data_IF_981825805356
#
_entry.id   IF_981825805356
#
_cell.length_a   1.000
_cell.length_b   1.000
_cell.length_c   1.000
_cell.angle_alpha   90.00
_cell.angle_beta   90.00
_cell.angle_gamma   90.00
#
_symmetry.space_group_name_H-M   'P 1'
#
loop_
_entity.id
_entity.type
_entity.pdbx_description
1 polymer ?
#
# COMPACT_ATOMS: atom_id res chain seq x y z
N UNK A 1 39.69 1.32 7.70
CA UNK A 1 39.00 1.93 6.88
C UNK A 1 37.60 2.54 7.39
N UNK A 2 37.10 2.01 7.81
CA UNK A 2 35.68 3.03 8.58
C UNK A 2 35.97 3.43 9.61
N UNK A 3 37.40 2.81 10.87
CA UNK A 3 38.05 4.44 11.18
C UNK A 3 38.70 5.35 10.81
N UNK A 4 39.14 5.14 9.71
CA UNK A 4 40.25 6.67 9.37
C UNK A 4 38.68 7.33 8.38
N UNK A 5 37.55 6.95 8.75
CA UNK A 5 36.35 7.56 7.75
C UNK A 5 36.18 8.85 8.29
N UNK A 6 36.37 10.19 7.76
CA UNK A 6 35.80 11.36 9.00
C UNK A 6 34.35 11.16 9.36
N UNK A 7 34.48 11.89 10.49
CA UNK A 7 33.32 12.06 11.17
C UNK A 7 32.81 10.80 12.13
N UNK A 8 33.80 9.56 12.13
CA UNK A 8 33.44 8.30 13.25
C UNK A 8 34.02 8.42 14.15
N UNK A 9 33.27 8.72 15.01
CA UNK A 9 34.05 8.71 16.91
C UNK A 9 34.49 7.22 17.25
N UNK A 10 33.80 6.10 16.45
CA UNK A 10 34.26 4.83 17.05
C UNK A 10 33.82 3.19 16.14
N UNK A 11 34.49 2.40 16.05
CA UNK A 11 33.87 1.30 15.26
C UNK A 11 33.67 0.03 16.11
N UNK A 12 33.13 -0.92 16.35
CA UNK A 12 33.23 -2.11 17.19
C UNK A 12 32.72 -3.07 16.24
N UNK A 13 34.05 -3.91 15.75
CA UNK A 13 33.53 -5.21 15.01
C UNK A 13 33.92 -6.32 16.19
N UNK A 14 32.59 -7.66 16.15
CA UNK A 14 32.33 -8.64 16.52
C UNK A 14 32.46 -10.17 15.75
N UNK A 15 33.00 -10.94 15.64
CA UNK A 15 33.11 -12.21 14.95
C UNK A 15 33.02 -13.44 15.76
N UNK A 16 31.43 -14.01 15.72
CA UNK A 16 31.64 -14.75 16.56
C UNK A 16 30.59 -16.40 15.47
N UNK A 17 30.84 -17.31 16.72
CA UNK A 17 30.15 -18.09 15.34
C UNK A 17 28.42 -18.09 15.71
N UNK A 18 27.98 -18.66 14.60
CA UNK A 18 26.53 -19.00 14.62
C UNK A 18 25.89 -19.49 15.12
N UNK A 19 25.51 -19.71 16.36
CA UNK A 19 24.94 -21.01 17.31
C UNK A 19 24.39 -21.80 16.67
N UNK A 20 25.61 -22.86 16.87
CA UNK A 20 25.21 -24.92 16.66
C UNK A 20 23.91 -25.53 17.53
N UNK A 21 22.52 -25.78 16.11
CA UNK A 21 22.10 -26.98 16.84
C UNK A 21 22.47 -28.08 16.14
N UNK A 22 22.75 -28.21 14.93
CA UNK A 22 22.90 -29.02 14.16
C UNK A 22 24.36 -28.87 13.06
N UNK A 23 25.24 -29.60 13.99
CA UNK A 23 26.60 -30.30 13.07
C UNK A 23 27.09 -30.13 11.51
N UNK A 24 26.76 -28.72 11.33
CA UNK A 24 27.42 -27.88 9.90
C UNK A 24 28.91 -28.07 10.07
N UNK A 25 29.62 -28.22 8.28
CA UNK A 25 31.03 -27.73 8.86
C UNK A 25 31.13 -26.35 8.95
N UNK A 26 32.73 -25.80 10.16
CA UNK A 26 33.12 -24.45 10.09
C UNK A 26 33.36 -23.94 8.75
N UNK A 27 33.26 -24.30 7.40
CA UNK A 27 33.49 -23.89 6.27
C UNK A 27 32.03 -23.17 5.48
N UNK A 28 30.85 -23.24 6.25
CA UNK A 28 29.52 -23.12 5.34
C UNK A 28 29.47 -21.17 5.73
N UNK A 29 29.31 -20.81 5.15
CA UNK A 29 28.57 -19.04 5.16
C UNK A 29 28.00 -18.76 6.45
N UNK A 30 26.74 -19.89 6.82
CA UNK A 30 25.86 -19.88 8.45
C UNK A 30 26.81 -20.41 9.29
N UNK A 31 27.73 -20.51 9.36
CA UNK A 31 29.02 -21.03 10.14
C UNK A 31 29.67 -19.92 11.72
N UNK A 32 29.11 -18.34 10.60
CA UNK A 32 30.16 -17.13 11.38
C UNK A 32 29.01 -15.85 11.08
N UNK A 33 29.11 -15.39 12.29
CA UNK A 33 28.59 -13.90 11.94
C UNK A 33 29.13 -12.99 12.36
N UNK A 34 29.30 -12.10 11.65
CA UNK A 34 29.93 -10.82 11.70
C UNK A 34 28.80 -9.37 12.07
N UNK A 35 29.13 -8.52 13.14
CA UNK A 35 28.30 -7.64 13.69
C UNK A 35 29.24 -6.60 13.87
N UNK A 36 28.90 -5.29 13.51
CA UNK A 36 29.33 -4.01 13.76
C UNK A 36 28.93 -3.09 14.06
N UNK A 37 29.28 -1.88 14.66
CA UNK A 37 28.27 -1.01 15.02
C UNK A 37 29.52 0.04 14.92
N UNK A 38 28.87 1.29 14.63
CA UNK A 38 29.59 2.39 13.79
C UNK A 38 29.39 3.58 14.89
N UNK A 39 29.36 4.67 15.51
CA UNK A 39 29.37 5.61 15.82
C UNK A 39 29.35 7.13 15.04
N UNK A 40 28.56 7.81 14.85
CA UNK A 40 29.47 9.17 14.16
C UNK A 40 29.46 10.16 15.18
N UNK A 41 30.60 10.81 14.89
CA UNK A 41 30.91 12.05 15.52
C UNK A 41 29.33 12.89 16.04
N UNK A 42 29.49 13.61 16.79
CA UNK A 42 28.51 14.31 17.31
C UNK A 42 28.22 15.96 15.98
N UNK A 43 27.25 16.64 16.13
CA UNK A 43 27.36 17.02 14.95
C UNK A 43 28.00 16.91 12.94
N UNK A 44 27.98 15.63 13.32
CA UNK A 44 28.32 15.64 11.36
C UNK A 44 27.55 15.70 10.63
N UNK A 45 27.81 16.18 9.18
CA UNK A 45 26.99 16.68 8.05
C UNK A 45 26.70 15.49 7.37
N UNK A 46 25.12 15.69 6.69
CA UNK A 46 24.33 14.34 6.07
C UNK A 46 25.39 14.01 5.13
N UNK A 47 26.38 14.39 4.59
CA UNK A 47 27.37 14.22 3.41
C UNK A 47 28.22 13.20 4.31
N UNK A 48 28.65 13.56 5.00
CA UNK A 48 29.67 12.10 6.17
C UNK A 48 28.65 11.00 6.28
N UNK A 49 27.57 11.07 6.64
CA UNK A 49 26.70 9.96 7.35
C UNK A 49 26.46 9.10 5.85
N UNK A 50 25.91 10.06 5.08
CA UNK A 50 26.09 8.95 4.06
C UNK A 50 26.77 8.49 3.32
N UNK A 51 28.80 9.38 3.15
CA UNK A 51 30.11 8.08 2.71
C UNK A 51 30.38 7.14 4.04
N UNK A 52 29.79 7.52 5.18
CA UNK A 52 29.51 6.34 6.42
C UNK A 52 29.16 5.08 6.24
N UNK A 53 27.78 5.37 5.56
CA UNK A 53 26.49 4.34 5.83
C UNK A 53 27.46 3.21 4.21
N UNK A 54 27.72 3.96 3.26
CA UNK A 54 28.05 3.47 1.90
C UNK A 54 29.16 2.84 2.01
N UNK A 55 30.21 3.51 2.78
CA UNK A 55 31.04 2.73 3.75
C UNK A 55 31.52 1.16 4.26
N UNK A 56 30.01 1.92 4.89
CA UNK A 56 29.65 -0.01 6.29
C UNK A 56 29.08 -0.73 5.08
N UNK A 57 28.56 -0.97 4.78
CA UNK A 57 27.46 -1.14 3.43
C UNK A 57 28.67 -2.47 2.25
N UNK A 58 29.46 -1.46 1.79
CA UNK A 58 30.95 -1.66 1.28
C UNK A 58 31.74 -3.46 1.82
N UNK A 59 31.52 -2.79 2.96
CA UNK A 59 32.29 -3.90 3.95
C UNK A 59 31.20 -4.95 4.57
N UNK A 60 29.92 -4.59 4.39
CA UNK A 60 29.06 -5.85 4.48
C UNK A 60 29.31 -6.78 3.52
N UNK A 61 29.23 -6.29 1.89
CA UNK A 61 28.96 -6.48 1.11
C UNK A 61 29.92 -7.90 0.98
N UNK A 62 31.26 -6.72 1.01
CA UNK A 62 32.57 -7.87 0.69
C UNK A 62 32.31 -9.09 2.00
N UNK A 63 31.91 -8.91 2.73
CA UNK A 63 32.00 -9.98 3.96
C UNK A 63 31.14 -10.99 3.45
N UNK A 64 29.99 -10.61 3.34
CA UNK A 64 28.44 -11.43 2.94
C UNK A 64 29.11 -13.30 2.24
N UNK A 65 29.87 -13.26 1.70
CA UNK A 65 30.18 -14.68 0.90
C UNK A 65 30.77 -15.52 1.91
N UNK A 66 31.31 -14.85 2.94
CA UNK A 66 32.24 -15.70 4.21
C UNK A 66 31.09 -16.12 5.51
N UNK A 67 30.02 -14.74 5.73
CA UNK A 67 29.83 -14.72 7.40
C UNK A 67 28.27 -14.17 6.57
N UNK A 68 27.20 -14.70 7.47
CA UNK A 68 26.24 -13.77 8.14
C UNK A 68 26.72 -12.46 8.36
N UNK A 69 26.60 -11.28 7.57
CA UNK A 69 26.84 -9.93 8.38
C UNK A 69 25.38 -8.92 9.00
N UNK A 70 25.78 -8.27 10.07
CA UNK A 70 24.78 -7.44 10.11
C UNK A 70 25.87 -5.97 10.84
N UNK A 71 25.10 -4.94 10.68
CA UNK A 71 25.74 -3.45 11.53
C UNK A 71 24.78 -2.65 11.50
N UNK A 72 24.69 -2.00 12.80
CA UNK A 72 24.41 -1.05 13.33
C UNK A 72 25.45 0.22 12.96
N UNK A 73 24.68 1.43 12.21
CA UNK A 73 25.14 2.63 12.35
C UNK A 73 24.36 3.73 13.20
N UNK A 74 25.23 4.46 14.32
CA UNK A 74 23.97 5.50 14.76
C UNK A 74 24.76 6.78 15.27
N UNK A 75 24.02 7.66 15.08
CA UNK A 75 24.16 9.20 15.12
C UNK A 75 23.34 9.81 16.17
N UNK A 76 23.83 10.20 16.99
CA UNK A 76 23.80 11.16 18.30
C UNK A 76 24.78 12.50 18.64
N UNK A 77 23.82 13.07 19.48
CA UNK A 77 24.70 14.43 20.26
C UNK A 77 24.73 15.78 19.04
N UNK A 78 23.72 15.44 17.68
CA UNK A 78 24.08 16.82 16.85
C UNK A 78 22.91 17.85 17.53
N UNK A 79 21.61 17.83 18.33
CA UNK A 79 20.54 18.33 18.54
C UNK A 79 19.31 17.70 17.60
N UNK A 80 19.29 16.99 17.34
CA UNK A 80 18.39 15.80 16.22
C UNK A 80 17.75 14.81 16.97
N UNK A 81 16.92 14.06 16.59
CA UNK A 81 17.17 13.19 17.39
C UNK A 81 18.10 12.08 17.06
N UNK A 82 18.27 10.82 18.14
CA UNK A 82 19.37 10.16 18.06
C UNK A 82 18.52 9.02 16.76
N UNK A 83 19.49 8.28 15.99
CA UNK A 83 19.36 7.66 15.02
C UNK A 83 19.87 6.70 14.90
N UNK A 84 19.32 5.29 14.61
CA UNK A 84 20.07 4.06 14.55
C UNK A 84 19.37 3.28 12.77
N UNK A 85 21.07 3.02 12.22
CA UNK A 85 20.42 2.22 11.15
C UNK A 85 21.04 0.65 10.94
N UNK A 86 19.83 -0.08 10.90
CA UNK A 86 20.04 -1.19 11.18
C UNK A 86 20.39 -1.76 9.59
N UNK A 87 21.52 -2.29 9.12
CA UNK A 87 21.72 -2.73 7.98
C UNK A 87 22.40 -4.36 7.88
N UNK A 88 21.57 -5.11 7.02
CA UNK A 88 22.25 -6.61 6.91
C UNK A 88 22.32 -6.90 5.85
N UNK A 89 23.20 -8.04 5.57
CA UNK A 89 23.51 -9.14 4.06
C UNK A 89 23.10 -8.92 3.25
N UNK A 90 21.40 -9.25 3.31
CA UNK A 90 20.52 -9.09 2.50
C UNK A 90 19.86 -7.94 1.94
N UNK A 91 20.56 -6.80 2.24
CA UNK A 91 20.18 -5.67 2.01
C UNK A 91 21.14 -5.29 0.64
N UNK A 92 20.06 -5.21 -0.52
CA UNK A 92 20.90 -4.72 -1.62
C UNK A 92 21.26 -3.41 -1.31
N UNK A 93 22.74 -2.77 -2.46
CA UNK A 93 23.34 -1.96 -2.26
C UNK A 93 22.74 -0.37 -2.59
N UNK A 94 21.78 -0.90 -3.77
CA UNK A 94 20.35 0.44 -3.82
C UNK A 94 19.52 0.47 -3.25
N UNK A 95 19.57 -0.09 -1.92
CA UNK A 95 18.51 0.23 -0.51
C UNK A 95 19.02 1.15 0.13
N UNK A 96 20.04 0.89 0.72
CA UNK A 96 20.63 1.47 1.70
C UNK A 96 21.28 3.00 1.44
N UNK A 97 21.17 3.86 0.20
CA UNK A 97 21.12 5.06 0.41
C UNK A 97 19.64 5.87 0.15
N UNK A 98 18.08 5.05 -0.08
CA UNK A 98 16.94 5.17 0.18
C UNK A 98 17.05 5.30 1.56
N UNK A 99 16.91 4.12 2.44
CA UNK A 99 17.07 4.06 3.82
C UNK A 99 17.74 5.42 4.79
N UNK A 100 18.82 5.71 4.72
CA UNK A 100 19.41 6.83 4.92
C UNK A 100 19.13 8.02 4.81
N UNK A 101 18.91 8.58 3.82
CA UNK A 101 18.00 9.47 3.13
C UNK A 101 16.38 9.40 4.39
N UNK A 102 16.00 8.83 4.11
CA UNK A 102 14.71 8.61 5.05
C UNK A 102 14.99 9.01 6.84
N UNK A 103 16.20 8.07 7.36
CA UNK A 103 16.37 8.89 8.46
C UNK A 103 16.94 9.55 8.61
N UNK A 104 17.32 10.42 7.98
CA UNK A 104 17.47 12.03 8.14
C UNK A 104 16.67 12.88 8.15
N UNK A 105 15.63 12.57 7.21
CA UNK A 105 14.48 12.87 7.39
C UNK A 105 13.55 13.31 8.73
N UNK A 106 13.92 11.95 9.54
CA UNK A 106 12.69 11.30 10.11
C UNK A 106 13.01 11.95 11.55
N UNK A 107 14.66 11.81 11.44
CA UNK A 107 15.42 12.73 13.05
C UNK A 107 15.13 13.90 13.31
N UNK A 108 14.63 14.74 11.90
CA UNK A 108 14.01 16.31 11.87
C UNK A 108 12.69 16.25 12.06
N UNK A 109 12.25 15.30 12.35
CA UNK A 109 10.54 15.58 12.82
C UNK A 109 10.36 15.99 14.24
N UNK A 110 9.60 17.11 14.25
CA UNK A 110 9.33 17.91 15.84
C UNK A 110 8.73 16.68 16.82
N UNK A 111 9.66 16.73 17.93
CA UNK A 111 8.77 15.92 18.83
C UNK A 111 9.31 14.68 18.74
N UNK A 112 10.22 14.24 17.97
CA UNK A 112 11.26 12.89 17.83
C UNK A 112 12.44 12.83 18.39
N UNK A 113 12.45 11.65 19.63
CA UNK A 113 13.36 11.50 20.40
C UNK A 113 14.54 10.71 19.73
N UNK A 114 14.19 9.54 19.12
CA UNK A 114 14.84 8.90 18.87
C UNK A 114 14.32 7.71 17.29
N UNK A 115 15.28 7.51 16.25
CA UNK A 115 14.66 7.37 14.84
C UNK A 115 15.51 5.79 14.75
N UNK A 116 14.68 4.75 14.15
CA UNK A 116 15.16 3.14 14.05
C UNK A 116 14.84 3.27 12.73
N UNK A 117 16.04 2.85 11.60
CA UNK A 117 15.56 2.51 10.40
C UNK A 117 16.43 0.98 10.01
N UNK A 118 15.05 0.28 9.60
CA UNK A 118 15.74 -1.25 9.32
C UNK A 118 15.21 -1.44 7.97
N UNK A 119 15.64 -2.66 7.18
CA UNK A 119 14.87 -2.68 5.75
C UNK A 119 13.52 -3.82 6.25
N UNK A 120 13.66 -4.74 7.17
CA UNK A 120 13.17 -6.01 7.78
C UNK A 120 11.84 -5.39 8.57
N UNK A 121 11.93 -4.25 8.72
CA UNK A 121 10.73 -3.55 9.70
C UNK A 121 10.21 -2.07 9.15
N UNK A 122 8.98 -1.95 9.33
CA UNK A 122 8.94 -0.21 9.09
C UNK A 122 9.46 0.87 9.86
N UNK A 123 10.09 1.90 9.12
CA UNK A 123 10.97 2.98 10.09
C UNK A 123 10.03 3.21 11.44
N UNK A 124 11.02 3.45 12.63
CA UNK A 124 10.46 3.93 13.58
C UNK A 124 10.58 5.17 13.99
N UNK A 125 10.07 5.84 14.97
CA UNK A 125 10.21 7.45 15.33
C UNK A 125 9.72 7.28 16.65
N UNK A 126 10.51 7.07 18.00
CA UNK A 126 9.94 7.23 19.62
C UNK A 126 9.84 8.80 19.44
N UNK A 127 8.71 9.30 19.91
CA UNK A 127 8.07 10.74 20.62
C UNK A 127 7.53 10.09 21.99
N UNK A 128 7.19 11.64 22.64
CA UNK A 128 7.03 11.55 24.07
C UNK A 128 6.29 10.93 24.88
N UNK A 129 4.70 11.09 24.61
CA UNK A 129 3.70 10.28 25.00
C UNK A 129 2.63 10.07 23.75
N UNK A 130 2.13 9.46 23.78
CA UNK A 130 0.42 9.33 22.86
C UNK A 130 -0.15 10.42 22.46
N UNK A 131 -0.12 11.36 23.64
CA UNK A 131 -0.68 12.90 22.68
C UNK A 131 -0.07 13.51 21.64
N UNK A 132 0.96 13.36 21.29
CA UNK A 132 1.69 13.85 20.29
C UNK A 132 1.35 13.25 19.07
N UNK A 133 0.78 11.92 19.07
CA UNK A 133 0.56 11.23 17.68
C UNK A 133 0.14 12.05 16.65
N UNK A 134 -1.23 12.46 17.24
CA UNK A 134 -1.48 13.34 15.85
C UNK A 134 -0.90 14.18 15.51
N UNK A 135 -0.16 15.26 16.12
CA UNK A 135 0.99 16.28 15.48
C UNK A 135 1.92 16.18 14.81
N UNK A 136 2.68 14.56 15.09
CA UNK A 136 3.76 13.78 14.56
C UNK A 136 3.55 13.24 12.86
N UNK A 137 1.94 12.67 13.28
CA UNK A 137 1.75 12.04 11.54
C UNK A 137 1.53 13.20 10.76
N UNK A 138 0.92 14.56 11.48
CA UNK A 138 0.80 15.52 10.54
C UNK A 138 2.31 16.36 10.07
N UNK A 139 3.43 16.27 10.76
CA UNK A 139 4.24 16.23 10.24
C UNK A 139 5.20 15.54 9.76
N UNK A 140 4.85 14.11 9.50
CA UNK A 140 5.24 12.97 9.30
C UNK A 140 4.84 13.36 7.49
N UNK A 141 3.23 13.47 7.44
CA UNK A 141 2.74 13.61 6.10
C UNK A 141 2.72 15.15 5.22
N UNK A 142 3.95 15.72 5.95
CA UNK A 142 4.44 16.63 5.16
C UNK A 142 5.82 16.73 5.02
N UNK A 143 6.49 15.51 5.04
CA UNK A 143 7.47 14.90 4.56
C UNK A 143 7.58 14.46 2.98
N UNK A 144 8.92 14.97 2.28
CA UNK A 144 8.78 14.31 0.94
C UNK A 144 8.56 13.25 0.85
N UNK A 145 8.01 12.67 0.13
CA UNK A 145 8.08 11.31 -0.53
C UNK A 145 7.69 10.21 0.92
N UNK A 146 6.74 10.69 1.74
CA UNK A 146 5.81 10.18 2.61
C UNK A 146 4.74 9.48 2.01
N UNK A 147 4.46 8.08 2.39
CA UNK A 147 3.65 7.44 1.72
C UNK A 147 4.60 6.76 0.55
N UNK A 148 5.50 6.84 0.20
CA UNK A 148 6.18 5.83 -0.73
C UNK A 148 7.79 5.44 -0.01
N UNK A 149 8.02 4.08 -0.93
CA UNK A 149 9.70 3.92 -0.88
C UNK A 149 9.70 3.55 0.84
N UNK A 150 11.02 4.17 0.96
CA UNK A 150 11.32 3.48 2.59
C UNK A 150 10.31 4.41 3.62
N UNK A 151 9.66 5.41 2.92
CA UNK A 151 8.66 6.03 3.72
C UNK A 151 7.15 5.54 3.49
N UNK A 152 6.94 4.39 3.08
CA UNK A 152 5.42 3.87 2.99
C UNK A 152 4.50 4.02 3.68
N UNK A 153 5.04 3.66 5.02
CA UNK A 153 4.72 3.93 6.34
C UNK A 153 6.11 4.25 7.63
N UNK A 154 5.02 4.84 8.51
CA UNK A 154 6.45 4.91 9.85
C UNK A 154 5.68 4.27 11.10
N UNK A 155 6.09 3.64 12.12
CA UNK A 155 5.96 3.22 13.43
C UNK A 155 5.75 4.19 14.33
N UNK A 156 5.23 4.94 15.23
CA UNK A 156 5.56 6.02 16.05
C UNK A 156 5.39 4.95 17.36
N UNK A 157 6.17 5.58 18.22
CA UNK A 157 6.53 5.01 18.92
C UNK A 157 6.20 5.41 20.62
N UNK A 158 5.85 5.05 21.51
CA UNK A 158 5.99 6.50 22.71
C UNK A 158 6.53 5.00 24.54
N UNK A 159 7.61 5.18 24.91
CA UNK A 159 7.85 4.87 26.28
C UNK A 159 8.13 6.26 26.92
N UNK A 160 6.82 6.19 28.08
CA UNK A 160 6.37 6.71 28.95
C UNK A 160 6.70 5.47 30.09
N UNK A 161 7.64 6.28 31.48
CA UNK A 161 8.04 5.22 32.65
C UNK A 161 6.91 5.67 33.37
N UNK A 162 6.06 5.17 33.30
CA UNK A 162 4.63 5.00 34.31
C UNK A 162 5.07 4.42 35.33
N UNK A 163 5.30 4.55 36.79
CA UNK A 163 5.82 3.79 37.72
C UNK A 163 6.78 2.75 37.88
N UNK A 164 7.81 3.08 37.03
CA UNK A 164 9.15 2.09 37.14
C UNK A 164 8.85 1.29 35.63
N UNK A 165 8.03 0.38 35.15
CA UNK A 165 7.39 -0.05 33.90
C UNK A 165 7.15 0.72 32.82
N UNK A 166 7.82 0.02 31.79
CA UNK A 166 7.89 1.04 30.65
C UNK A 166 6.81 0.49 29.98
N UNK A 167 5.67 1.24 29.73
CA UNK A 167 4.38 1.66 28.98
C UNK A 167 4.49 1.89 27.16
N UNK A 168 4.35 0.61 26.61
CA UNK A 168 5.10 0.86 25.32
C UNK A 168 3.64 1.02 24.81
N UNK A 169 3.56 2.28 23.85
CA UNK A 169 2.72 2.27 22.94
C UNK A 169 2.84 2.56 21.73
N UNK A 170 2.71 1.91 20.56
CA UNK A 170 2.75 2.04 18.75
C UNK A 170 1.71 1.97 17.97
N UNK A 171 2.25 2.95 17.24
CA UNK A 171 1.01 3.32 16.09
C UNK A 171 1.47 3.33 14.86
N UNK A 172 1.63 2.82 14.19
CA UNK A 172 1.61 2.60 12.47
C UNK A 172 0.60 3.55 12.01
N UNK A 173 1.34 4.51 10.78
CA UNK A 173 0.90 5.64 10.00
C UNK A 173 1.32 5.89 8.62
N UNK A 174 0.95 6.06 7.88
CA UNK A 174 0.99 5.93 6.25
C UNK A 174 0.20 7.73 6.01
N UNK A 175 0.60 8.16 4.82
CA UNK A 175 0.29 8.56 4.00
C UNK A 175 -1.42 9.22 4.17
N UNK A 176 -2.12 8.82 4.56
CA UNK A 176 -3.56 8.78 4.85
C UNK A 176 -4.50 8.34 5.83
N UNK A 177 -3.71 7.27 6.55
CA UNK A 177 -4.16 6.90 7.16
C UNK A 177 -3.39 6.62 9.06
N UNK A 178 -3.97 6.48 9.94
CA UNK A 178 -4.89 6.50 10.86
C UNK A 178 -5.01 7.94 10.25
N UNK A 179 -6.60 8.78 10.44
CA UNK A 179 -6.88 10.06 10.25
C UNK A 179 -6.70 11.30 12.05
N UNK A 180 -6.35 12.20 11.71
CA UNK A 180 -6.25 12.97 13.05
C UNK A 180 -7.12 12.92 13.94
N UNK A 181 -8.95 12.73 13.77
CA UNK A 181 -9.20 12.12 15.02
C UNK A 181 -9.41 11.05 15.22
N UNK A 182 -8.90 10.01 14.50
CA UNK A 182 -8.88 8.83 15.03
C UNK A 182 -7.59 8.90 15.77
N UNK A 183 -6.61 8.76 15.63
CA UNK A 183 -5.03 9.54 16.46
C UNK A 183 -5.50 9.93 17.54
N UNK A 184 -6.07 11.12 17.69
CA UNK A 184 -6.46 12.04 19.00
C UNK A 184 -7.62 10.94 19.73
N UNK A 185 -8.27 10.32 19.28
CA UNK A 185 -9.01 9.41 20.01
C UNK A 185 -8.94 7.98 20.90
N UNK A 186 -7.11 7.79 19.55
CA UNK A 186 -6.84 6.36 20.35
C UNK A 186 -5.50 6.75 21.24
N UNK A 187 -4.87 8.07 21.02
CA UNK A 187 -3.73 8.69 22.36
C UNK A 187 -4.58 8.86 23.30
N UNK A 188 -5.92 8.87 23.14
CA UNK A 188 -6.78 9.22 24.80
C UNK A 188 -7.31 7.87 25.38
N UNK A 189 -7.32 6.75 24.43
CA UNK A 189 -6.88 5.54 25.01
C UNK A 189 -6.50 4.74 25.81
N UNK A 190 -4.93 5.43 24.85
CA UNK A 190 -3.74 4.58 25.44
C UNK A 190 -3.10 5.52 26.89
N UNK A 191 -3.73 6.57 26.14
CA UNK A 191 -3.18 7.76 27.86
C UNK A 191 -4.16 6.75 29.44
N UNK A 192 -5.32 6.36 28.71
CA UNK A 192 -5.88 5.92 30.59
C UNK A 192 -5.13 5.09 31.55
N UNK A 193 -5.43 5.43 32.54
CA UNK A 193 -4.68 4.77 34.16
C UNK A 193 -5.32 3.18 33.56
N UNK A 194 -4.45 2.68 33.57
CA UNK A 194 -4.22 0.92 33.42
C UNK A 194 -3.56 0.18 32.14
N UNK A 195 -3.86 0.82 31.26
CA UNK A 195 -2.92 0.58 30.07
C UNK A 195 -1.59 0.67 30.44
N UNK A 196 -1.00 -0.86 30.15
CA UNK A 196 0.23 -0.87 30.37
C UNK A 196 0.97 -1.17 29.04
N UNK A 197 0.32 -1.45 27.81
CA UNK A 197 0.49 -1.48 26.47
C UNK A 197 -0.47 -1.18 25.71
N UNK A 198 -0.52 -0.61 24.26
CA UNK A 198 -1.26 -0.31 23.40
C UNK A 198 -0.44 -0.36 21.72
N UNK A 199 -1.20 -1.42 21.04
CA UNK A 199 -0.95 -1.25 19.50
C UNK A 199 -2.09 -1.17 18.49
N UNK A 200 -1.79 -0.20 17.62
CA UNK A 200 -2.54 0.08 16.45
C UNK A 200 -1.89 -0.44 15.12
N UNK A 201 -2.40 -1.38 14.23
CA UNK A 201 -1.72 -1.70 13.13
C UNK A 201 -2.71 -1.53 12.19
N UNK A 202 -2.57 -0.51 10.96
CA UNK A 202 -3.37 -0.14 9.95
C UNK A 202 -3.30 -0.63 8.97
N UNK A 203 -2.23 -1.42 8.75
CA UNK A 203 -1.39 -1.94 7.55
C UNK A 203 -2.12 -3.19 7.13
N UNK A 204 -2.44 -3.38 5.75
CA UNK A 204 -2.83 -4.87 4.84
C UNK A 204 -1.37 -5.39 4.76
N UNK A 205 -1.50 -6.91 5.29
CA UNK A 205 -0.26 -7.49 4.88
C UNK A 205 -0.18 -7.78 3.21
N UNK A 206 0.60 -7.84 2.91
CA UNK A 206 1.05 -8.05 1.22
C UNK A 206 0.41 -9.51 0.95
N UNK A 207 -0.53 -9.27 -0.01
CA UNK A 207 -1.27 -10.77 -0.46
C UNK A 207 -2.08 -11.38 0.65
N UNK A 208 -2.33 -10.97 1.61
CA UNK A 208 -3.67 -10.93 2.47
C UNK A 208 -4.70 -10.75 1.62
N UNK A 209 -6.19 -11.48 1.84
CA UNK A 209 -7.19 -11.67 1.26
C UNK A 209 -8.10 -10.41 1.42
N UNK A 210 -9.30 -10.41 1.04
CA UNK A 210 -10.22 -9.70 0.85
C UNK A 210 -10.97 -9.34 2.78
N UNK A 211 -10.66 -10.49 3.79
CA UNK A 211 -10.99 -10.40 5.04
C UNK A 211 -9.93 -9.88 6.04
N UNK A 212 -8.98 -9.01 5.32
CA UNK A 212 -7.85 -8.34 6.30
C UNK A 212 -8.81 -7.17 7.26
N UNK A 213 -8.45 -6.64 8.45
CA UNK A 213 -8.96 -5.79 9.15
C UNK A 213 -7.88 -5.05 9.38
N UNK A 214 -7.78 -3.86 9.95
CA UNK A 214 -6.63 -3.07 11.09
C UNK A 214 -6.72 -3.90 12.41
N UNK A 215 -6.00 -4.16 12.97
CA UNK A 215 -6.20 -4.60 14.54
C UNK A 215 -5.43 -3.66 15.63
N UNK A 216 -6.22 -3.83 16.80
CA UNK A 216 -5.91 -2.80 18.11
C UNK A 216 -5.89 -3.56 18.73
N UNK A 217 -4.22 -3.86 20.04
CA UNK A 217 -4.10 -4.73 20.82
C UNK A 217 -4.17 -4.27 22.11
N UNK A 218 -4.63 -4.44 23.07
CA UNK A 218 -4.13 -3.25 24.12
C UNK A 218 -3.93 -4.75 25.51
N UNK A 219 -3.11 -4.17 26.16
CA UNK A 219 -3.00 -4.52 27.80
C UNK A 219 -2.89 -4.11 28.79
N UNK A 220 -4.09 -4.19 29.68
CA UNK A 220 -4.43 -3.53 30.62
C UNK A 220 -3.71 -4.31 31.84
N UNK A 221 -3.48 -3.16 33.32
CA UNK A 221 -2.25 -3.87 33.86
C UNK A 221 -3.34 -4.98 34.91
N UNK A 222 -4.87 -4.26 35.15
CA UNK A 222 -5.79 -5.06 36.06
C UNK A 222 -7.67 -5.31 35.29
N UNK A 223 -8.04 -5.98 35.97
CA UNK A 223 -9.00 -6.71 35.45
C UNK A 223 -10.61 -5.74 35.04
N UNK A 224 -10.14 -4.64 35.81
CA UNK A 224 -11.27 -3.26 35.80
C UNK A 224 -10.86 -2.29 34.78
N UNK A 225 -9.33 -2.11 34.15
CA UNK A 225 -8.98 -1.08 33.29
C UNK A 225 -9.23 -2.17 32.24
N UNK A 226 -8.92 -3.35 32.18
CA UNK A 226 -9.57 -3.87 30.71
C UNK A 226 -10.96 -3.71 30.31
N UNK A 227 -12.09 -3.82 31.23
CA UNK A 227 -13.55 -3.43 31.42
C UNK A 227 -13.75 -2.03 30.87
N UNK A 228 -12.49 -0.67 30.97
CA UNK A 228 -13.26 0.43 31.20
C UNK A 228 -12.64 0.84 29.45
N UNK A 229 -11.42 0.32 29.42
CA UNK A 229 -10.21 0.05 27.54
C UNK A 229 -11.65 -0.25 26.79
N UNK A 230 -12.16 -1.30 26.83
CA UNK A 230 -13.19 -2.16 26.12
C UNK A 230 -14.37 -1.05 25.92
N UNK A 231 -14.76 -0.75 27.04
CA UNK A 231 -15.90 0.32 26.72
C UNK A 231 -15.69 1.67 26.01
N UNK A 232 -14.76 1.93 26.21
CA UNK A 232 -13.82 3.27 25.46
C UNK A 232 -13.52 2.84 23.99
N UNK A 233 -13.15 1.65 23.78
CA UNK A 233 -13.17 1.01 22.07
C UNK A 233 -14.78 0.80 21.64
N UNK A 234 -15.84 0.22 22.36
CA UNK A 234 -16.79 -0.05 21.78
C UNK A 234 -17.63 1.45 21.68
N UNK A 235 -17.57 2.32 22.78
CA UNK A 235 -18.02 3.57 22.33
C UNK A 235 -17.10 4.80 21.77
N UNK A 236 -16.43 4.40 20.83
CA UNK A 236 -15.58 5.19 19.91
C UNK A 236 -16.46 6.13 18.66
N UNK A 237 -17.56 6.78 19.13
CA UNK A 237 -18.10 7.33 18.05
C UNK A 237 -17.46 7.60 16.74
N UNK A 238 -17.99 7.11 15.71
CA UNK A 238 -17.81 7.75 14.47
C UNK A 238 -18.28 8.76 13.98
N UNK A 239 -18.88 9.53 15.32
CA UNK A 239 -19.89 11.34 14.89
C UNK A 239 -18.82 12.13 15.08
N UNK A 240 -17.47 11.67 15.32
CA UNK A 240 -16.03 12.48 15.26
C UNK A 240 -15.50 12.36 13.91
N UNK A 241 -15.91 12.60 12.52
CA UNK A 241 -15.45 11.85 11.98
C UNK A 241 -14.18 10.96 11.25
N UNK A 242 -14.63 10.08 12.36
CA UNK A 242 -13.57 8.34 12.12
C UNK A 242 -14.47 7.64 11.83
N UNK A 243 -14.98 8.20 10.63
CA UNK A 243 -15.05 6.79 9.98
C UNK A 243 -13.55 6.19 8.95
N UNK A 244 -13.46 5.16 8.97
CA UNK A 244 -12.24 4.48 8.72
C UNK A 244 -11.67 5.15 7.44
N UNK A 245 -10.90 5.78 7.24
CA UNK A 245 -10.54 6.14 6.00
C UNK A 245 -11.24 5.24 4.84
N UNK A 246 -11.55 6.46 3.08
CA UNK A 246 -12.78 5.94 2.46
C UNK A 246 -12.03 4.94 2.23
N UNK A 247 -12.77 3.48 2.28
CA UNK A 247 -12.47 2.01 1.76
C UNK A 247 -11.53 1.30 2.81
N UNK A 248 -11.25 1.59 3.96
CA UNK A 248 -10.52 0.91 5.08
C UNK A 248 -11.80 -0.21 6.03
N UNK A 249 -11.42 -0.89 6.13
CA UNK A 249 -12.80 -1.63 7.44
C UNK A 249 -12.33 -1.51 8.54
N UNK A 250 -13.12 -1.35 9.24
CA UNK A 250 -13.07 -0.87 11.14
C UNK A 250 -12.09 -2.06 11.32
N UNK A 251 -11.21 -1.48 12.35
CA UNK A 251 -10.36 -1.88 13.25
C UNK A 251 -11.15 -3.51 14.22
N UNK A 252 -10.68 -4.14 14.43
CA UNK A 252 -10.62 -5.15 15.07
C UNK A 252 -10.12 -5.00 16.45
N UNK A 253 -10.50 -5.51 17.44
CA UNK A 253 -9.23 -5.15 18.79
C UNK A 253 -9.84 -6.20 20.14
N UNK A 254 -8.90 -6.03 20.41
CA UNK A 254 -8.81 -7.32 21.36
C UNK A 254 -8.19 -6.56 22.99
N UNK A 255 -8.63 -6.58 24.50
CA UNK A 255 -7.85 -5.98 25.30
C UNK A 255 -7.90 -6.98 26.08
N UNK A 256 -6.59 -7.25 26.51
CA UNK A 256 -6.18 -8.15 27.67
C UNK A 256 -5.87 -7.74 29.18
N UNK A 257 -5.99 -8.64 30.15
CA UNK A 257 -5.23 -7.97 31.08
C UNK A 257 -4.57 -8.77 31.60
N UNK A 258 -3.22 -8.38 32.44
CA UNK A 258 -1.94 -8.57 33.20
C UNK A 258 -2.31 -9.72 34.36
N UNK A 259 -2.93 -9.27 35.34
CA UNK A 259 -2.89 -9.45 36.44
C UNK A 259 -4.22 -10.66 36.24
N UNK A 260 -4.24 -11.58 34.90
CA UNK A 260 -5.28 -12.26 35.04
C UNK A 260 -4.57 -13.38 33.22
N UNK A 261 -3.74 -13.80 33.44
CA UNK A 261 -3.28 -14.63 32.65
C UNK A 261 -4.36 -15.95 31.79
N UNK A 262 -5.07 -16.29 32.95
CA UNK A 262 -6.31 -17.16 32.68
C UNK A 262 -7.35 -16.18 31.90
N UNK A 263 -7.47 -15.35 32.14
CA UNK A 263 -8.56 -14.21 31.76
C UNK A 263 -8.86 -14.43 29.95
N UNK A 264 -10.14 -14.63 29.60
CA UNK A 264 -10.55 -14.69 28.21
C UNK A 264 -10.69 -13.09 28.17
N UNK A 265 -9.56 -13.17 27.01
CA UNK A 265 -9.60 -11.38 26.40
C UNK A 265 -10.98 -11.01 26.25
N UNK A 266 -11.51 -9.57 25.78
CA UNK A 266 -12.77 -8.92 25.13
C UNK A 266 -11.97 -8.41 23.82
N UNK A 267 -12.74 -9.09 23.10
CA UNK A 267 -12.56 -8.96 21.28
C UNK A 267 -13.71 -7.89 21.06
N UNK A 268 -13.80 -7.27 20.08
CA UNK A 268 -15.05 -6.63 19.60
C UNK A 268 -14.20 -5.62 18.13
N UNK A 269 -15.10 -5.07 17.87
CA UNK A 269 -14.82 -3.95 16.65
C UNK A 269 -14.83 -2.59 17.14
N UNK A 270 -14.01 -1.42 16.74
CA UNK A 270 -13.71 -0.56 16.94
C UNK A 270 -14.91 0.62 16.54
N UNK A 271 -15.77 1.49 17.60
CA UNK A 271 -16.68 1.83 17.91
C UNK A 271 -17.99 1.24 17.72
N UNK A 272 -18.66 -0.08 17.60
CA UNK A 272 -19.02 -1.27 17.91
C UNK A 272 -19.42 -2.04 19.49
N UNK A 273 -20.85 -1.65 20.05
CA UNK A 273 -21.24 -2.31 20.54
C UNK A 273 -20.21 -3.92 20.97
N UNK A 274 -20.29 -3.74 22.02
CA UNK A 274 -19.14 -5.32 22.46
C UNK A 274 -20.33 -6.68 22.37
N UNK A 275 -20.07 -7.37 21.58
CA UNK A 275 -20.36 -8.54 21.17
C UNK A 275 -21.60 -8.41 19.97
N UNK A 276 -21.09 -7.07 19.12
CA UNK A 276 -22.12 -6.94 17.90
C UNK A 276 -20.77 -8.12 16.61
N UNK A 277 -21.69 -8.46 16.09
CA UNK A 277 -21.41 -9.29 14.70
C UNK A 277 -20.71 -8.65 13.71
N UNK A 278 -19.80 -9.05 12.99
CA UNK A 278 -18.44 -8.84 12.75
C UNK A 278 -19.37 -7.61 11.27
N UNK A 279 -18.89 -6.78 11.45
CA UNK A 279 -19.27 -5.84 10.70
C UNK A 279 -19.36 -5.82 8.94
N UNK A 280 -19.96 -5.77 7.74
CA UNK A 280 -20.10 -5.86 6.37
C UNK A 280 -19.28 -4.87 5.69
N UNK A 281 -18.29 -4.62 6.04
CA UNK A 281 -17.28 -3.07 5.33
C UNK A 281 -16.34 -3.56 5.25
N UNK A 282 -15.97 -4.83 4.66
CA UNK A 282 -14.58 -5.22 4.20
C UNK A 282 -14.26 -4.95 2.65
N UNK A 283 -13.92 -4.14 1.70
CA UNK A 283 -13.52 -4.20 0.75
C UNK A 283 -13.59 -5.18 -0.18
N UNK A 284 -14.58 -5.17 -1.39
CA UNK A 284 -14.20 -6.10 -2.57
C UNK A 284 -13.08 -6.95 -2.25
N UNK A 285 -12.42 -8.58 -2.23
CA UNK A 285 -11.53 -8.66 -2.86
C UNK A 285 -11.21 -8.04 -4.51
N UNK A 286 -9.52 -7.38 -4.48
CA UNK A 286 -9.30 -6.81 -5.64
C UNK A 286 -9.13 -8.11 -6.41
N UNK A 287 -9.49 -8.55 -7.74
CA UNK A 287 -9.41 -9.35 -8.51
C UNK A 287 -8.32 -9.52 -8.98
N UNK A 288 -7.48 -10.76 -9.65
CA UNK A 288 -6.08 -10.47 -9.46
C UNK A 288 -5.65 -9.70 -10.43
N UNK A 289 -4.53 -8.88 -10.52
CA UNK A 289 -3.88 -8.27 -11.44
C UNK A 289 -4.07 -8.68 -12.75
N UNK A 290 -3.86 -8.12 -13.45
CA UNK A 290 -3.65 -8.93 -14.94
C UNK A 290 -2.29 -8.49 -15.27
N UNK A 291 -1.14 -10.00 -15.32
CA UNK A 291 0.06 -9.42 -16.40
C UNK A 291 -0.26 -7.71 -17.41
N UNK A 292 0.62 -7.07 -17.34
CA UNK A 292 0.81 -6.65 -18.64
C UNK A 292 1.17 -6.86 -19.86
N UNK A 293 1.81 -7.79 -19.72
CA UNK A 293 1.66 -8.89 -21.41
C UNK A 293 0.18 -9.27 -21.57
N UNK A 294 -0.32 -10.00 -21.11
CA UNK A 294 -1.57 -10.20 -20.99
C UNK A 294 -2.59 -9.31 -21.34
N UNK A 295 -2.54 -8.09 -20.32
CA UNK A 295 -3.77 -7.15 -21.00
C UNK A 295 -3.13 -6.60 -22.22
N UNK A 296 -1.69 -6.35 -22.58
CA UNK A 296 -1.60 -5.87 -24.20
C UNK A 296 -2.26 -6.73 -25.01
N UNK A 297 -2.44 -8.18 -25.15
CA UNK A 297 -2.56 -9.07 -26.11
C UNK A 297 -4.25 -9.15 -26.04
N UNK A 298 -5.00 -9.00 -24.89
CA UNK A 298 -6.30 -8.79 -24.60
C UNK A 298 -7.08 -7.22 -25.63
N UNK A 299 -5.89 -6.05 -25.65
CA UNK A 299 -6.21 -4.72 -26.17
C UNK A 299 -5.91 -4.87 -27.32
N UNK A 300 -5.26 -5.73 -27.80
CA UNK A 300 -4.72 -6.10 -29.07
C UNK A 300 -5.89 -6.65 -30.44
N UNK A 301 -6.17 -7.98 -29.22
CA UNK A 301 -7.11 -9.21 -29.89
C UNK A 301 -8.69 -8.27 -29.76
N UNK A 302 -8.80 -7.04 -29.21
CA UNK A 302 -10.34 -6.36 -28.89
C UNK A 302 -10.28 -5.19 -30.36
N UNK A 303 -9.01 -4.66 -30.09
CA UNK A 303 -8.94 -3.99 -31.84
C UNK A 303 -9.15 -4.04 -32.83
N UNK A 304 -8.48 -5.97 -32.91
CA UNK A 304 -8.81 -6.80 -34.17
C UNK A 304 -10.33 -6.99 -34.31
N UNK A 305 -10.96 -7.29 -33.67
CA UNK A 305 -12.24 -7.38 -33.38
C UNK A 305 -13.06 -6.37 -33.66
N UNK A 306 -12.78 -5.32 -33.16
CA UNK A 306 -13.21 -3.66 -33.26
C UNK A 306 -13.34 -3.52 -34.83
N UNK A 307 -11.99 -3.90 -35.68
CA UNK A 307 -12.02 -3.45 -37.09
C UNK A 307 -12.51 -4.37 -37.85
N UNK A 308 -12.54 -5.77 -37.36
CA UNK A 308 -13.59 -7.31 -38.25
C UNK A 308 -15.02 -6.46 -38.45
N UNK A 309 -15.57 -6.09 -37.72
CA UNK A 309 -17.15 -5.88 -37.61
C UNK A 309 -17.50 -4.44 -37.94
N UNK A 310 -16.40 -3.64 -38.11
CA UNK A 310 -16.42 -2.17 -38.64
C UNK A 310 -16.20 -2.28 -40.37
N UNK A 311 -15.35 -3.54 -40.38
CA UNK A 311 -14.80 -3.49 -42.21
C UNK A 311 -16.01 -5.02 -42.92
N UNK A 312 -16.44 -5.79 -41.92
CA UNK A 312 -17.72 -6.39 -42.59
C UNK A 312 -19.10 -5.15 -42.57
N UNK A 313 -19.06 -4.65 -41.86
CA UNK A 313 -20.65 -3.90 -41.75
C UNK A 313 -20.23 -3.33 -43.61
N UNK A 314 -18.72 -2.35 -43.68
CA UNK A 314 -18.68 -1.98 -45.51
C UNK A 314 -18.85 -2.86 -46.46
N UNK A 315 -18.37 -4.29 -46.41
CA UNK A 315 -18.51 -5.36 -46.96
C UNK A 315 -20.02 -5.50 -47.27
N UNK A 316 -20.70 -5.29 -46.36
CA UNK A 316 -22.19 -6.41 -46.35
C UNK A 316 -23.20 -4.71 -46.78
N UNK A 317 -22.73 -3.64 -46.79
CA UNK A 317 -23.09 -2.53 -47.35
C UNK A 317 -22.51 -2.05 -49.18
N UNK A 318 -21.54 -3.22 -49.10
CA UNK A 318 -20.61 -2.73 -50.63
C UNK A 318 -20.09 -1.35 -50.98
N UNK A 319 -19.79 -0.90 -49.86
CA UNK A 319 -18.87 0.49 -50.08
C UNK A 319 -18.60 0.58 -48.59
N UNK A 320 -17.50 1.00 -48.56
CA UNK A 320 -16.33 1.20 -47.28
C UNK A 320 -16.38 2.90 -46.93
N UNK A 321 -16.31 3.04 -45.56
CA UNK A 321 -15.71 3.95 -44.92
C UNK A 321 -14.41 3.86 -44.35
N UNK A 322 -13.37 4.97 -43.76
CA UNK A 322 -12.67 4.74 -43.49
C UNK A 322 -12.46 4.57 -41.53
N UNK A 323 -12.63 3.53 -41.03
CA UNK A 323 -12.75 3.47 -39.63
C UNK A 323 -11.70 3.89 -38.61
N UNK A 324 -12.42 4.70 -37.52
CA UNK A 324 -11.45 5.43 -36.49
C UNK A 324 -11.23 4.52 -35.65
N UNK A 325 -10.19 3.64 -34.85
CA UNK A 325 -10.40 3.22 -33.62
C UNK A 325 -9.50 3.92 -32.89
N UNK A 326 -9.65 3.89 -31.91
CA UNK A 326 -9.41 4.49 -30.27
C UNK A 326 -9.05 3.79 -29.03
N UNK A 327 -8.34 3.31 -28.37
CA UNK A 327 -7.97 2.98 -27.27
C UNK A 327 -8.11 3.54 -25.98
N UNK A 328 -8.39 4.24 -25.16
CA UNK A 328 -8.14 4.65 -23.91
C UNK A 328 -8.49 4.31 -22.44
N UNK A 329 -8.18 4.28 -21.37
CA UNK A 329 -8.27 3.71 -20.02
C UNK A 329 -9.69 4.12 -19.78
N UNK A 330 -10.05 3.52 -19.40
CA UNK A 330 -11.93 3.24 -18.69
C UNK A 330 -11.90 4.44 -17.94
N UNK A 331 -13.02 5.77 -18.16
CA UNK A 331 -13.35 6.24 -17.39
C UNK A 331 -13.56 6.09 -15.62
N UNK A 332 -13.98 4.49 -15.16
CA UNK A 332 -14.36 4.17 -14.46
C UNK A 332 -13.59 2.79 -14.20
N UNK A 333 -12.76 2.19 -13.24
CA UNK A 333 -12.18 1.27 -12.92
C UNK A 333 -10.91 0.89 -13.32
N UNK A 334 -9.80 -0.45 -13.74
CA UNK A 334 -9.21 -0.55 -14.01
C UNK A 334 -9.20 -1.34 -15.83
N UNK A 335 -8.77 -0.75 -16.29
CA UNK A 335 -9.04 -1.61 -17.74
C UNK A 335 -8.95 -0.57 -19.18
N UNK A 336 -8.71 -1.13 -20.11
CA UNK A 336 -8.67 -0.27 -21.64
C UNK A 336 -9.58 -0.44 -22.64
N UNK A 337 -10.48 0.15 -22.49
CA UNK A 337 -12.04 0.74 -24.01
C UNK A 337 -10.94 0.41 -24.59
N UNK A 338 -11.37 -0.04 -25.67
CA UNK A 338 -11.23 -0.08 -27.12
C UNK A 338 -12.60 0.36 -28.23
N UNK A 339 -12.58 1.49 -28.60
CA UNK A 339 -13.80 1.93 -29.20
C UNK A 339 -13.60 2.08 -30.54
N UNK A 340 -14.37 1.79 -31.83
CA UNK A 340 -14.34 1.73 -32.91
C UNK A 340 -15.17 2.56 -33.47
N UNK A 341 -15.31 3.46 -34.47
CA UNK A 341 -16.36 3.94 -35.69
C UNK A 341 -16.20 4.12 -37.01
N UNK A 342 -17.14 4.07 -37.59
CA UNK A 342 -17.11 4.32 -39.30
C UNK A 342 -18.24 4.85 -40.05
N UNK A 343 -18.26 5.63 -40.70
CA UNK A 343 -19.47 6.33 -41.43
C UNK A 343 -19.77 5.79 -42.63
N UNK A 344 -20.32 4.75 -43.28
CA UNK A 344 -20.18 4.33 -44.62
C UNK A 344 -21.32 5.12 -45.57
N UNK A 345 -20.65 5.89 -46.72
CA UNK A 345 -20.94 6.79 -47.34
C UNK A 345 -22.45 6.18 -48.35
N UNK A 346 -22.67 5.12 -47.97
CA UNK A 346 -24.27 4.36 -48.76
C UNK A 346 -24.59 5.10 -50.27
N UNK A 347 -24.85 6.63 -49.77
CA UNK A 347 -25.75 7.18 -50.88
C UNK A 347 -25.08 7.79 -51.96
N UNK A 348 -23.23 7.52 -52.16
CA UNK A 348 -22.48 7.35 -53.39
C UNK A 348 -23.19 6.05 -54.13
N UNK A 349 -23.80 5.41 -53.80
CA UNK A 349 -23.82 3.81 -54.40
C UNK A 349 -25.71 3.59 -54.52
N UNK A 350 -26.37 4.10 -53.44
CA UNK A 350 -27.71 3.65 -53.40
C UNK A 350 -28.99 4.96 -52.95
N UNK A 351 -29.54 5.09 -53.52
CA UNK A 351 -30.58 6.25 -53.06
C UNK A 351 -31.26 6.13 -51.63
N UNK A 352 -31.15 4.83 -50.76
CA UNK A 352 -31.56 4.77 -49.86
C UNK A 352 -30.82 3.52 -49.02
N UNK A 353 -30.76 3.97 -47.52
CA UNK A 353 -29.67 2.92 -46.64
C UNK A 353 -30.12 1.77 -46.03
N UNK A 354 -31.89 1.54 -46.00
CA UNK A 354 -32.14 0.79 -45.17
C UNK A 354 -31.72 -0.87 -45.81
N UNK A 355 -31.53 -1.05 -47.28
CA UNK A 355 -30.78 -3.00 -47.67
C UNK A 355 -29.51 -2.86 -46.40
N UNK A 356 -28.94 -2.14 -46.58
CA UNK A 356 -27.24 -2.34 -46.03
C UNK A 356 -27.93 -2.40 -44.56
N UNK A 357 -28.21 -1.77 -43.73
CA UNK A 357 -28.65 -1.52 -42.35
C UNK A 357 -29.58 -2.69 -41.79
N UNK A 358 -30.44 -3.50 -42.81
CA UNK A 358 -31.07 -4.50 -42.63
C UNK A 358 -29.68 -5.95 -42.76
N UNK A 359 -28.91 -5.79 -43.67
CA UNK A 359 -28.34 -7.13 -44.10
C UNK A 359 -27.15 -6.39 -42.61
N UNK A 360 -26.55 -5.33 -42.26
CA UNK A 360 -25.59 -5.06 -41.25
C UNK A 360 -26.60 -5.76 -39.95
N UNK A 361 -27.23 -5.55 -39.28
CA UNK A 361 -28.23 -6.01 -38.48
C UNK A 361 -28.22 -7.26 -38.45
N UNK A 362 -28.93 -8.10 -39.80
CA UNK A 362 -28.88 -9.52 -39.53
C UNK A 362 -27.83 -10.29 -39.48
N UNK A 363 -26.75 -10.07 -39.77
CA UNK A 363 -25.06 -10.41 -39.64
C UNK A 363 -24.87 -10.34 -38.40
N UNK A 364 -24.88 -9.14 -37.20
CA UNK A 364 -25.35 -8.68 -35.97
C UNK A 364 -25.72 -9.80 -35.18
N UNK A 365 -27.10 -10.18 -36.04
CA UNK A 365 -28.35 -11.04 -35.26
C UNK A 365 -27.76 -12.54 -35.06
N UNK A 366 -26.85 -12.80 -36.69
CA UNK A 366 -26.05 -14.08 -36.55
C UNK A 366 -24.60 -14.44 -35.40
N UNK A 367 -24.46 -13.40 -35.62
CA UNK A 367 -23.01 -13.43 -33.83
C UNK A 367 -23.72 -13.16 -32.62
N UNK A 368 -25.20 -13.09 -32.09
CA UNK A 368 -25.44 -13.26 -31.15
C UNK A 368 -25.63 -11.89 -30.58
N UNK A 369 -25.89 -11.00 -31.14
CA UNK A 369 -25.77 -9.82 -30.76
C UNK A 369 -27.49 -9.10 -30.99
N UNK A 370 -28.25 -9.36 -29.76
CA UNK A 370 -29.81 -8.75 -29.53
C UNK A 370 -29.87 -7.49 -29.60
N UNK A 371 -30.72 -6.83 -30.25
CA UNK A 371 -31.46 -5.07 -29.96
C UNK A 371 -31.98 -5.40 -28.39
N UNK A 372 -31.02 -4.00 -28.18
CA UNK A 372 -31.68 -3.60 -26.46
C UNK A 372 -32.63 -2.33 -26.71
N UNK A 373 -32.57 -1.50 -27.74
CA UNK A 373 -32.99 -0.31 -27.36
C UNK A 373 -33.08 0.28 -28.67
N UNK A 374 -34.00 0.81 -29.08
CA UNK A 374 -34.25 2.07 -30.46
C UNK A 374 -34.80 3.34 -30.09
N UNK A 375 -34.09 4.00 -30.20
CA UNK A 375 -34.27 5.60 -30.01
C UNK A 375 -33.94 6.05 -31.41
N UNK A 376 -35.22 6.21 -31.52
CA UNK A 376 -35.08 6.67 -33.15
C UNK A 376 -34.49 6.39 -34.29
N UNK A 377 -33.33 7.08 -34.84
CA UNK A 377 -32.74 6.40 -36.38
C UNK A 377 -31.41 5.57 -35.40
N UNK A 378 -31.33 5.50 -34.19
CA UNK A 378 -30.17 4.53 -33.60
C UNK A 378 -30.72 3.27 -32.86
N UNK A 379 -30.21 2.35 -33.41
CA UNK A 379 -30.18 1.03 -32.75
C UNK A 379 -29.39 0.61 -32.34
N UNK A 380 -29.28 -0.10 -30.96
CA UNK A 380 -28.33 -0.25 -30.17
C UNK A 380 -28.45 -1.64 -29.66
N UNK A 381 -27.57 -2.61 -30.05
CA UNK A 381 -27.29 -4.25 -29.70
C UNK A 381 -26.19 -4.40 -28.57
N UNK A 382 -26.20 -5.85 -28.02
CA UNK A 382 -25.68 -6.34 -27.03
C UNK A 382 -25.33 -7.97 -26.88
N UNK A 383 -24.39 -8.61 -26.27
CA UNK A 383 -24.88 -10.09 -26.37
C UNK A 383 -23.72 -10.73 -26.70
N UNK A 384 -22.97 -10.29 -28.07
CA UNK A 384 -22.25 -10.90 -28.71
C UNK A 384 -20.92 -10.65 -28.30
N UNK A 385 -19.45 -10.65 -29.18
CA UNK A 385 -17.91 -10.94 -28.33
C UNK A 385 -18.28 -9.14 -27.89
N UNK A 386 -18.35 -8.51 -29.02
CA UNK A 386 -18.11 -6.86 -27.65
C UNK A 386 -19.15 -6.48 -27.13
N UNK A 387 -18.74 -5.61 -26.43
CA UNK A 387 -19.47 -4.93 -25.49
C UNK A 387 -21.22 -4.15 -25.85
N UNK A 388 -20.94 -3.44 -26.68
CA UNK A 388 -22.18 -2.71 -27.38
C UNK A 388 -21.74 -2.82 -28.85
N UNK A 389 -22.44 -2.79 -30.06
CA UNK A 389 -22.73 -1.91 -31.35
C UNK A 389 -24.29 -1.16 -31.51
N UNK A 390 -23.27 -0.05 -31.60
CA UNK A 390 -24.48 1.15 -32.79
C UNK A 390 -24.30 1.20 -33.54
N UNK A 391 -25.94 1.99 -34.60
CA UNK A 391 -26.38 1.69 -36.19
C UNK A 391 -27.13 2.85 -36.18
N UNK A 392 -26.63 4.04 -36.54
CA UNK A 392 -27.72 4.78 -36.83
C UNK A 392 -27.58 5.52 -38.56
N UNK A 393 -28.43 6.16 -39.13
CA UNK A 393 -28.83 6.33 -40.16
C UNK A 393 -28.75 7.95 -40.26
N UNK A 394 -27.89 8.75 -41.22
CA UNK A 394 -27.79 10.25 -41.18
C UNK A 394 -27.40 10.35 -42.63
N UNK A 395 -27.46 11.81 -42.35
CA UNK A 395 -27.04 12.40 -44.26
C UNK A 395 -26.03 11.84 -45.18
N UNK A 396 -24.96 11.36 -44.13
CA UNK A 396 -23.96 10.84 -44.90
C UNK A 396 -23.58 9.57 -44.64
N UNK A 397 -24.92 8.68 -44.55
CA UNK A 397 -25.00 7.28 -44.75
C UNK A 397 -25.13 7.10 -43.15
N UNK A 398 -24.69 5.48 -43.64
CA UNK A 398 -25.14 4.95 -42.13
C UNK A 398 -23.77 5.28 -41.06
N UNK A 399 -23.42 5.23 -39.82
CA UNK A 399 -22.74 5.96 -38.82
C UNK A 399 -23.02 4.49 -37.93
N UNK A 400 -21.92 3.76 -37.76
CA UNK A 400 -21.45 2.69 -36.56
C UNK A 400 -20.44 2.97 -36.14
N UNK A 401 -20.83 2.33 -34.37
CA UNK A 401 -19.96 2.52 -33.23
C UNK A 401 -19.72 1.26 -32.55
N UNK A 402 -18.71 0.76 -32.74
CA UNK A 402 -18.34 -0.57 -31.38
C UNK A 402 -17.43 -0.41 -30.67
N UNK A 403 -18.15 -0.92 -29.38
CA UNK A 403 -16.80 -0.88 -28.01
C UNK A 403 -16.79 -2.08 -27.25
N UNK A 404 -15.10 -2.30 -26.72
CA UNK A 404 -14.70 -3.43 -26.27
C UNK A 404 -14.34 -3.24 -24.88
N UNK A 405 -13.98 -4.04 -24.04
CA UNK A 405 -13.42 -3.49 -22.82
C UNK A 405 -12.23 -4.90 -22.62
#
# INVERSE_FOLDING_TARGET
MLDDTDGVAGVTVSVRPAGYGDGGSDDSRTSWRISAAVTAEPGVGADTVRTAAKTLQRELDAADHVAITTAVLTLTGDGYADTTFDLDDRDASTTTPALVEAGLLLRAVPGAHSVDMSLTAPPSVTIASPGEWASTARSLRALPAFGTGALESVTLNTSDPVGGDLVLSTIVVDETAPDEGTLTGLAAIAGQPGVASFSYDPLRPRGSGGDWRPTIAVSATESAAKNVVARLLSAFSADADAAPAAGAPRAAYTVFSQADETGSPIDGYLGLPHGAPEPDDLAPVPGPELDPAIRASVCARNEDLVRAILDEAGDLAGIHGTPVIESSACGAGSGTQVQGSVTIPIFDIADTADPACNSIVASWNSQGYTGKDRAGPLELRTGGPLKLLAISGGPRGISITATSY
#
